data_IF_836830990160
#
_entry.id   IF_836830990160
#
_cell.length_a   1.000
_cell.length_b   1.000
_cell.length_c   1.000
_cell.angle_alpha   90.00
_cell.angle_beta   90.00
_cell.angle_gamma   90.00
#
_symmetry.space_group_name_H-M   'P 1'
#
loop_
_entity.id
_entity.type
_entity.pdbx_description
1 polymer ?
#
# COMPACT_ATOMS: atom_id res chain seq x y z
N UNK A 1 13.92 28.71 24.05
CA UNK A 1 13.37 27.74 22.86
C UNK A 1 13.37 26.58 23.46
N UNK A 2 12.16 25.49 23.14
CA UNK A 2 12.09 24.28 23.00
C UNK A 2 12.99 23.74 22.22
N UNK A 3 13.43 22.02 22.72
CA UNK A 3 14.37 21.54 21.97
C UNK A 3 13.33 20.92 20.55
N UNK A 4 13.41 20.67 19.45
CA UNK A 4 12.92 20.31 18.24
C UNK A 4 13.50 19.11 17.84
N UNK A 5 12.32 17.91 18.03
CA UNK A 5 12.86 16.52 17.53
C UNK A 5 12.70 16.47 16.14
N UNK A 6 13.80 16.20 15.22
CA UNK A 6 14.01 15.55 13.76
C UNK A 6 14.28 14.17 14.01
N UNK A 7 12.88 13.60 13.25
CA UNK A 7 12.85 12.01 13.05
C UNK A 7 13.26 11.44 11.49
N UNK A 8 14.24 10.57 11.73
CA UNK A 8 14.00 9.67 10.22
C UNK A 8 13.98 8.04 10.35
N UNK A 9 12.43 8.25 9.61
CA UNK A 9 11.52 7.09 9.13
C UNK A 9 11.96 6.37 8.36
N UNK A 10 12.11 4.92 8.90
CA UNK A 10 12.25 3.74 7.92
C UNK A 10 11.86 2.38 8.63
N UNK A 11 11.73 1.30 7.24
CA UNK A 11 11.62 0.35 7.64
C UNK A 11 13.01 -0.73 7.06
N UNK A 12 12.65 -1.72 7.71
CA UNK A 12 14.23 -3.33 8.15
C UNK A 12 13.64 -3.86 6.63
N UNK A 13 12.46 -4.76 7.00
CA UNK A 13 11.41 -5.78 5.97
C UNK A 13 11.54 -5.12 5.01
N UNK A 14 11.63 -6.14 4.15
CA UNK A 14 11.07 -6.41 2.55
C UNK A 14 10.34 -6.92 2.20
N UNK A 15 9.95 -6.58 1.00
CA UNK A 15 8.68 -7.64 0.06
C UNK A 15 8.94 -9.06 -0.46
N UNK A 16 8.63 -10.47 -0.45
CA UNK A 16 9.42 -11.50 -1.61
C UNK A 16 10.13 -11.20 -2.60
N UNK A 17 11.04 -11.90 -2.96
CA UNK A 17 11.75 -11.55 -4.08
C UNK A 17 10.81 -11.97 -5.44
N UNK A 18 10.16 -12.68 -5.26
CA UNK A 18 9.50 -13.16 -6.48
C UNK A 18 10.10 -14.41 -7.41
N UNK A 19 10.25 -14.89 -8.49
CA UNK A 19 11.10 -15.47 -8.96
C UNK A 19 12.63 -15.60 -8.97
N UNK A 20 13.46 -16.62 -8.58
CA UNK A 20 14.55 -16.20 -8.27
C UNK A 20 15.47 -16.32 -9.55
N UNK A 21 14.61 -16.83 -10.26
CA UNK A 21 15.49 -17.08 -12.26
C UNK A 21 15.71 -16.18 -12.88
N UNK A 22 14.25 -15.00 -12.75
CA UNK A 22 14.47 -13.40 -13.05
C UNK A 22 15.83 -12.56 -12.26
N UNK A 23 16.34 -12.93 -11.28
CA UNK A 23 17.57 -12.39 -10.61
C UNK A 23 18.98 -12.01 -11.17
N UNK A 24 19.21 -11.18 -11.47
CA UNK A 24 21.10 -11.33 -12.32
C UNK A 24 21.88 -11.77 -11.06
N UNK A 25 21.55 -11.25 -9.80
CA UNK A 25 22.28 -11.96 -8.39
C UNK A 25 21.58 -12.40 -7.60
N UNK A 26 22.38 -12.88 -6.62
CA UNK A 26 21.03 -13.31 -5.54
C UNK A 26 20.43 -11.69 -4.94
N UNK A 27 19.33 -12.09 -4.93
CA UNK A 27 18.75 -10.68 -4.40
C UNK A 27 19.60 -10.34 -2.48
N UNK A 28 19.78 -11.47 -1.91
CA UNK A 28 19.97 -11.03 -0.59
C UNK A 28 21.47 -11.21 -0.08
N UNK A 29 22.49 -11.15 -1.26
CA UNK A 29 23.68 -11.14 -1.24
C UNK A 29 23.72 -9.34 -2.11
N UNK A 30 24.55 -8.35 -1.60
CA UNK A 30 24.73 -6.88 -2.32
C UNK A 30 25.44 -6.99 -3.36
N UNK A 31 25.09 -6.40 -4.39
CA UNK A 31 26.30 -6.77 -5.71
C UNK A 31 26.12 -5.45 -5.95
N UNK A 32 27.71 -5.25 -6.22
CA UNK A 32 27.92 -3.81 -6.78
C UNK A 32 28.36 -4.04 -8.68
N UNK A 33 27.39 -3.79 -9.28
CA UNK A 33 27.71 -3.75 -11.18
C UNK A 33 26.75 -2.57 -11.53
N UNK A 34 28.07 -2.17 -12.81
CA UNK A 34 27.55 -0.95 -13.56
C UNK A 34 26.89 0.22 -13.21
N UNK A 35 27.55 0.99 -11.83
CA UNK A 35 27.82 1.57 -10.86
C UNK A 35 26.53 1.59 -10.06
N UNK A 36 25.67 0.49 -10.23
CA UNK A 36 24.49 0.21 -9.15
C UNK A 36 24.48 -0.75 -8.00
N UNK A 37 24.24 -0.93 -6.76
CA UNK A 37 23.95 -1.46 -5.85
C UNK A 37 22.66 -2.40 -6.52
N UNK A 38 22.40 -3.93 -6.41
CA UNK A 38 21.49 -4.78 -6.48
C UNK A 38 21.24 -6.05 -5.17
N UNK A 39 20.45 -5.76 -5.04
CA UNK A 39 19.71 -6.46 -3.53
C UNK A 39 18.21 -6.04 -3.14
N UNK A 40 17.54 -7.27 -2.66
CA UNK A 40 16.23 -7.04 -2.37
C UNK A 40 16.45 -5.82 -1.26
N UNK A 41 15.40 -4.67 -1.12
CA UNK A 41 15.83 -3.55 -0.18
C UNK A 41 16.53 -2.58 -0.57
N UNK A 42 17.42 -2.79 -1.56
CA UNK A 42 18.28 -1.83 -1.64
C UNK A 42 17.60 -0.58 -1.91
N UNK A 43 16.65 -0.60 -2.84
CA UNK A 43 15.87 0.81 -3.01
C UNK A 43 15.21 1.07 -2.28
N UNK A 44 14.46 0.21 -1.36
CA UNK A 44 13.35 0.00 -0.53
C UNK A 44 13.67 -0.61 0.57
N UNK A 45 14.07 -0.15 1.39
CA UNK A 45 14.82 1.53 1.35
C UNK A 45 15.66 1.44 2.45
N UNK A 46 16.81 0.28 2.62
CA UNK A 46 17.84 0.40 3.30
C UNK A 46 18.87 1.37 2.69
N UNK A 47 18.89 1.70 1.05
CA UNK A 47 20.03 2.49 1.42
C UNK A 47 20.06 4.04 2.03
N UNK A 48 18.06 4.49 1.66
CA UNK A 48 18.03 5.80 2.33
C UNK A 48 17.90 5.90 4.08
N UNK A 49 17.85 4.27 4.51
CA UNK A 49 18.38 4.65 6.17
C UNK A 49 20.06 4.49 6.67
N UNK A 50 20.71 4.25 5.20
CA UNK A 50 22.25 4.18 5.60
C UNK A 50 22.49 5.66 5.09
N UNK A 51 21.49 6.37 4.42
CA UNK A 51 22.02 7.92 3.56
C UNK A 51 21.83 8.77 5.13
N UNK A 52 20.47 8.47 6.03
CA UNK A 52 20.61 8.96 6.84
C UNK A 52 21.46 8.71 8.31
N UNK A 53 22.00 7.71 8.47
CA UNK A 53 23.02 7.56 9.08
C UNK A 53 24.26 8.52 8.82
N UNK A 54 24.81 7.91 7.61
CA UNK A 54 26.49 9.17 7.21
C UNK A 54 25.51 10.57 7.53
N UNK A 55 24.36 11.03 7.35
CA UNK A 55 24.06 12.73 7.32
C UNK A 55 23.88 13.35 8.68
N UNK A 56 23.87 11.88 9.51
CA UNK A 56 23.75 12.19 10.83
C UNK A 56 24.96 12.26 11.87
N UNK A 57 25.62 11.74 11.16
CA UNK A 57 26.96 11.30 11.37
C UNK A 57 28.06 12.73 11.20
N UNK A 58 28.29 12.80 9.47
CA UNK A 58 28.28 14.06 9.26
C UNK A 58 27.93 15.46 10.12
N UNK A 59 26.44 15.82 9.98
CA UNK A 59 26.13 16.63 10.49
C UNK A 59 26.67 16.60 11.98
N UNK A 60 26.42 16.26 13.12
CA UNK A 60 27.13 15.68 14.51
C UNK A 60 28.67 16.34 14.26
N UNK A 61 29.81 15.59 13.37
CA UNK A 61 30.53 15.87 13.39
C UNK A 61 31.47 17.24 13.51
N UNK A 62 30.52 18.16 12.28
CA UNK A 62 30.23 19.63 12.14
C UNK A 62 29.68 20.17 12.93
N UNK A 63 28.17 19.87 14.08
CA UNK A 63 27.74 20.45 14.53
C UNK A 63 27.94 19.70 15.99
N UNK A 64 28.83 19.78 16.61
CA UNK A 64 29.15 19.27 18.08
C UNK A 64 28.38 18.78 19.21
N UNK A 65 27.28 20.02 19.37
CA UNK A 65 25.98 20.19 20.26
C UNK A 65 25.05 20.89 19.22
N UNK A 66 24.14 19.92 19.01
CA UNK A 66 23.11 20.93 17.89
C UNK A 66 22.18 21.30 18.84
N UNK A 67 21.20 22.14 18.69
CA UNK A 67 19.88 22.27 19.52
C UNK A 67 18.70 21.89 18.88
N UNK A 68 19.20 20.64 18.47
CA UNK A 68 17.92 19.97 17.69
C UNK A 68 18.05 18.23 18.57
N UNK A 69 16.78 17.41 18.85
CA UNK A 69 17.22 16.13 18.53
C UNK A 69 17.05 15.08 17.21
N UNK A 70 17.61 14.67 17.46
CA UNK A 70 17.68 13.54 16.36
C UNK A 70 17.55 12.13 16.62
N UNK A 71 16.42 11.77 15.89
CA UNK A 71 15.44 10.57 15.88
C UNK A 71 15.62 9.56 14.86
N UNK A 72 15.41 8.47 15.33
CA UNK A 72 15.45 7.23 13.91
C UNK A 72 14.19 6.39 14.54
N UNK A 73 13.32 5.98 13.68
CA UNK A 73 12.22 5.40 13.96
C UNK A 73 12.28 4.14 12.55
N UNK A 74 12.49 3.26 13.07
CA UNK A 74 13.12 1.99 12.45
C UNK A 74 12.18 0.61 12.77
N UNK A 75 11.19 0.37 12.18
CA UNK A 75 9.96 -0.69 12.14
C UNK A 75 10.99 -2.23 11.30
N UNK A 76 10.13 -2.60 11.27
CA UNK A 76 9.90 -4.24 10.75
C UNK A 76 8.87 -5.16 9.79
N UNK A 77 7.58 -3.98 10.01
CA UNK A 77 6.72 -4.54 9.49
C UNK A 77 6.03 -3.28 8.83
N UNK A 78 6.65 -2.91 7.97
CA UNK A 78 6.02 -2.01 7.04
C UNK A 78 5.32 -2.70 5.57
N UNK A 79 5.95 -3.55 5.34
CA UNK A 79 5.73 -4.51 3.86
C UNK A 79 5.06 -5.49 4.05
N UNK A 80 4.83 -5.88 5.27
CA UNK A 80 4.03 -6.84 5.96
C UNK A 80 2.43 -7.02 6.19
N UNK A 81 1.87 -7.24 7.15
CA UNK A 81 0.67 -7.16 7.83
C UNK A 81 0.26 -5.35 8.12
N UNK A 82 1.52 -4.87 8.66
CA UNK A 82 1.32 -3.52 9.11
C UNK A 82 0.54 -3.25 9.95
N UNK A 83 1.12 -4.29 10.94
CA UNK A 83 0.28 -4.36 12.43
C UNK A 83 0.95 -3.84 13.27
N UNK A 84 2.31 -4.45 13.54
CA UNK A 84 3.22 -4.36 14.66
C UNK A 84 4.29 -3.58 14.23
N UNK A 85 3.85 -2.42 13.07
CA UNK A 85 5.08 -1.57 12.68
C UNK A 85 4.63 -0.35 13.26
N UNK A 86 5.16 0.98 12.17
CA UNK A 86 5.20 2.12 12.30
C UNK A 86 4.11 2.58 13.36
N UNK A 87 2.63 2.09 13.14
CA UNK A 87 1.25 2.53 14.16
C UNK A 87 1.45 2.33 15.63
N UNK A 88 2.29 1.16 15.80
CA UNK A 88 2.22 0.99 17.79
C UNK A 88 3.28 1.52 17.70
N UNK A 89 4.67 1.76 17.49
CA UNK A 89 5.15 2.50 17.57
C UNK A 89 4.88 4.29 17.99
N UNK A 90 3.94 4.69 17.27
CA UNK A 90 3.57 6.42 17.09
C UNK A 90 2.20 5.98 18.08
N UNK A 91 1.53 5.30 18.65
CA UNK A 91 0.97 4.98 19.24
C UNK A 91 1.40 5.32 21.04
N UNK A 92 2.46 4.64 20.90
CA UNK A 92 3.56 4.34 22.57
C UNK A 92 3.91 5.72 22.67
N UNK A 93 4.57 6.39 21.39
CA UNK A 93 5.49 7.52 21.76
C UNK A 93 4.42 8.68 22.37
N UNK A 94 3.16 8.40 21.67
CA UNK A 94 1.79 9.82 21.93
C UNK A 94 1.44 9.16 23.52
N UNK A 95 1.57 7.92 23.54
CA UNK A 95 1.00 7.59 25.35
C UNK A 95 2.03 7.81 26.29
N UNK A 96 3.16 8.16 26.02
CA UNK A 96 4.35 8.91 26.37
C UNK A 96 4.28 10.45 26.79
N UNK A 97 3.91 10.86 25.94
CA UNK A 97 3.69 12.38 25.98
C UNK A 97 4.75 12.72 25.07
N UNK A 98 5.23 12.14 24.02
CA UNK A 98 6.64 12.29 23.05
C UNK A 98 6.40 13.01 22.19
N UNK A 99 6.69 14.16 22.06
CA UNK A 99 6.66 15.03 20.48
C UNK A 99 7.41 15.16 19.60
N UNK A 100 7.21 14.35 18.66
CA UNK A 100 8.11 14.14 17.07
C UNK A 100 7.39 16.05 16.70
N UNK A 101 8.54 16.80 15.83
CA UNK A 101 8.37 18.00 15.37
C UNK A 101 8.36 17.86 14.01
N UNK A 102 9.14 17.22 13.63
CA UNK A 102 9.30 16.62 11.87
C UNK A 102 9.74 15.71 11.78
N UNK A 103 9.08 14.62 10.69
CA UNK A 103 9.89 13.41 10.50
C UNK A 103 10.01 13.60 9.24
N UNK A 104 11.06 12.58 8.68
CA UNK A 104 11.38 12.39 6.68
C UNK A 104 11.47 11.11 7.19
N UNK A 105 10.66 10.81 6.03
CA UNK A 105 10.62 9.19 5.54
C UNK A 105 11.37 8.72 4.36
N UNK A 106 11.99 8.04 4.86
CA UNK A 106 13.22 7.32 3.13
C UNK A 106 12.98 6.59 2.52
N UNK A 107 11.20 6.63 2.54
CA UNK A 107 10.79 5.99 0.93
C UNK A 107 11.11 6.59 -0.61
N UNK A 108 11.04 5.57 -1.67
CA UNK A 108 11.83 5.78 -2.76
C UNK A 108 10.73 6.54 -3.62
N UNK A 109 10.98 7.75 -3.64
CA UNK A 109 10.17 8.93 -4.50
C UNK A 109 10.50 9.73 -5.69
N UNK A 110 11.61 9.86 -6.14
CA UNK A 110 12.41 10.39 -6.82
C UNK A 110 11.79 9.72 -8.32
N UNK A 111 11.66 10.13 -9.60
CA UNK A 111 11.45 9.92 -10.79
C UNK A 111 12.30 9.45 -11.33
N UNK A 112 13.35 10.74 -11.75
CA UNK A 112 13.73 10.59 -12.81
C UNK A 112 16.10 10.76 -11.97
N UNK A 113 15.61 11.84 -11.00
CA UNK A 113 17.11 12.11 -10.69
C UNK A 113 16.96 11.91 -8.80
N UNK A 114 18.08 11.81 -8.46
CA UNK A 114 17.59 12.03 -6.53
C UNK A 114 17.10 12.68 -5.98
N UNK A 115 16.05 13.36 -5.49
CA UNK A 115 15.53 14.02 -4.67
C UNK A 115 14.65 14.91 -5.68
N UNK A 116 14.37 14.85 -6.76
CA UNK A 116 13.46 15.95 -7.75
C UNK A 116 12.02 15.74 -7.49
N UNK A 117 11.88 14.92 -6.97
CA UNK A 117 10.13 14.43 -5.89
C UNK A 117 10.12 14.14 -4.20
N UNK A 118 9.85 15.06 -4.07
CA UNK A 118 9.38 14.78 -2.73
C UNK A 118 7.60 14.84 -2.52
N UNK A 119 7.16 13.56 -1.73
CA UNK A 119 5.70 13.56 -1.45
C UNK A 119 5.41 14.00 0.15
N UNK A 120 4.88 15.23 -0.07
CA UNK A 120 4.34 15.91 1.25
C UNK A 120 3.02 15.47 1.76
N UNK A 121 2.07 14.43 1.37
CA UNK A 121 1.16 13.35 1.97
C UNK A 121 0.67 12.27 1.05
N UNK A 122 -0.33 11.54 1.15
CA UNK A 122 -0.68 10.42 0.48
C UNK A 122 -2.06 9.49 0.33
N UNK A 123 -2.08 9.32 -0.43
CA UNK A 123 -3.82 9.12 -0.79
C UNK A 123 -4.11 7.91 0.12
N UNK A 124 -5.14 7.58 0.47
CA UNK A 124 -5.86 6.71 1.66
C UNK A 124 -6.05 5.78 0.48
N UNK A 125 -6.40 4.16 1.29
CA UNK A 125 -6.20 3.13 0.33
C UNK A 125 -7.35 2.69 1.40
N UNK A 126 -8.27 1.38 0.87
CA UNK A 126 -9.01 0.73 1.07
C UNK A 126 -9.60 -0.65 0.21
N UNK A 127 -9.36 -1.53 0.53
CA UNK A 127 -8.95 -3.16 -0.04
C UNK A 127 -10.53 -4.00 0.45
N UNK A 128 -11.37 -4.56 -0.35
CA UNK A 128 -12.50 -4.68 0.01
C UNK A 128 -12.74 -6.09 -0.91
N UNK A 129 -13.74 -7.24 -0.45
CA UNK A 129 -14.14 -8.05 -0.86
C UNK A 129 -15.75 -8.11 -1.52
N UNK A 130 -15.70 -8.41 -2.75
CA UNK A 130 -17.03 -8.69 -2.74
C UNK A 130 -17.86 -9.84 -2.93
N UNK A 131 -18.69 -10.36 -2.28
CA UNK A 131 -18.80 -12.36 -2.53
C UNK A 131 -20.45 -12.38 -2.77
N UNK A 132 -20.69 -12.98 -4.03
CA UNK A 132 -21.77 -13.29 -4.50
C UNK A 132 -22.32 -14.84 -4.36
N UNK A 133 -23.66 -14.72 -3.12
CA UNK A 133 -23.91 -16.42 -3.17
C UNK A 133 -25.09 -16.75 -4.79
N UNK A 134 -24.32 -17.70 -5.37
CA UNK A 134 -25.86 -18.53 -6.46
C UNK A 134 -26.10 -19.73 -5.76
N UNK A 135 -26.59 -20.59 -6.68
CA UNK A 135 -27.00 -21.80 -6.46
C UNK A 135 -26.11 -22.57 -7.91
N UNK A 136 -25.11 -23.84 -7.07
CA UNK A 136 -24.54 -24.40 -7.84
C UNK A 136 -25.44 -25.25 -8.86
N UNK A 137 -25.30 -25.64 -10.26
CA UNK A 137 -25.45 -26.65 -10.80
C UNK A 137 -25.48 -27.04 -12.56
N UNK A 138 -25.55 -28.00 -12.87
CA UNK A 138 -25.25 -28.70 -14.34
C UNK A 138 -25.73 -27.12 -15.45
N UNK A 139 -24.91 -26.49 -16.00
CA UNK A 139 -24.94 -25.55 -17.35
C UNK A 139 -26.01 -26.21 -18.02
N UNK A 140 -26.56 -27.36 -18.69
CA UNK A 140 -27.83 -27.82 -19.25
C UNK A 140 -29.05 -27.95 -18.58
N UNK A 141 -29.20 -27.10 -17.55
CA UNK A 141 -30.53 -27.15 -16.64
C UNK A 141 -30.60 -25.80 -15.73
N UNK A 142 -30.50 -24.48 -16.27
CA UNK A 142 -29.75 -23.71 -15.90
C UNK A 142 -31.27 -22.81 -14.97
N UNK A 143 -32.48 -23.97 -14.87
CA UNK A 143 -33.50 -23.39 -14.36
C UNK A 143 -33.25 -23.63 -12.84
N UNK A 144 -32.64 -24.62 -13.14
CA UNK A 144 -32.25 -25.39 -11.64
C UNK A 144 -31.12 -24.86 -11.03
N UNK A 145 -30.28 -23.44 -11.37
CA UNK A 145 -29.39 -22.83 -10.77
C UNK A 145 -29.20 -21.45 -10.55
N UNK A 146 -28.78 -20.43 -9.74
CA UNK A 146 -28.64 -19.59 -9.85
C UNK A 146 -27.18 -18.66 -10.38
N UNK A 147 -26.63 -18.37 -11.02
CA UNK A 147 -24.99 -18.29 -11.27
C UNK A 147 -24.71 -16.75 -10.72
N UNK A 148 -23.91 -16.58 -10.33
CA UNK A 148 -23.18 -15.41 -9.41
C UNK A 148 -22.80 -14.77 -10.21
N UNK A 149 -22.12 -14.97 -11.29
CA UNK A 149 -21.57 -14.11 -12.10
C UNK A 149 -21.98 -13.18 -12.99
N UNK A 150 -24.14 -14.30 -13.26
CA UNK A 150 -24.52 -13.30 -13.97
C UNK A 150 -25.37 -12.43 -13.16
N UNK A 151 -25.41 -12.70 -12.06
CA UNK A 151 -26.13 -11.79 -11.15
C UNK A 151 -25.17 -10.41 -10.86
N UNK A 152 -23.94 -10.48 -10.67
CA UNK A 152 -23.01 -9.26 -10.47
C UNK A 152 -23.15 -8.64 -11.58
N UNK A 153 -22.63 -9.43 -12.80
CA UNK A 153 -22.23 -8.87 -14.26
C UNK A 153 -22.74 -7.24 -14.42
N UNK A 154 -23.91 -6.91 -14.27
CA UNK A 154 -24.74 -6.00 -14.18
C UNK A 154 -24.45 -4.79 -13.04
N UNK A 155 -24.01 -5.11 -12.10
CA UNK A 155 -23.58 -4.44 -10.75
C UNK A 155 -22.02 -3.70 -11.13
N UNK A 156 -20.86 -5.07 -11.34
CA UNK A 156 -19.66 -4.44 -11.97
C UNK A 156 -19.49 -3.51 -12.58
N UNK A 157 -20.51 -3.95 -14.03
CA UNK A 157 -20.89 -2.70 -15.25
C UNK A 157 -20.46 -1.59 -14.46
N UNK A 158 -21.48 -1.32 -13.55
CA UNK A 158 -22.26 0.19 -13.04
C UNK A 158 -20.71 0.41 -12.16
N UNK A 159 -20.61 -0.45 -11.40
CA UNK A 159 -19.40 0.21 -9.87
C UNK A 159 -17.88 0.61 -11.11
N UNK A 160 -17.20 -0.11 -12.25
CA UNK A 160 -16.63 0.10 -13.36
C UNK A 160 -16.53 1.49 -13.55
N UNK A 161 -17.89 2.24 -14.13
CA UNK A 161 -18.21 2.69 -14.78
C UNK A 161 -18.16 4.36 -13.90
N UNK A 162 -17.94 3.99 -12.42
CA UNK A 162 -18.44 5.52 -11.71
C UNK A 162 -17.30 6.44 -11.86
N UNK A 163 -17.38 7.79 -11.94
CA UNK A 163 -16.73 8.43 -11.18
C UNK A 163 -16.68 8.89 -9.62
N UNK A 164 -16.02 8.55 -9.20
CA UNK A 164 -15.59 8.35 -7.71
C UNK A 164 -15.66 9.92 -6.79
N UNK A 165 -15.22 10.85 -7.38
CA UNK A 165 -14.95 12.09 -7.08
C UNK A 165 -13.83 12.92 -8.34
N UNK A 166 -13.72 14.32 -8.18
CA UNK A 166 -12.82 14.71 -9.59
C UNK A 166 -11.78 15.16 -8.86
N UNK A 167 -10.78 14.57 -7.53
CA UNK A 167 -9.79 14.76 -7.10
C UNK A 167 -9.85 15.81 -6.11
N UNK A 168 -9.00 16.65 -6.80
CA UNK A 168 -8.18 17.91 -6.01
C UNK A 168 -6.96 18.56 -6.39
N UNK A 169 -6.76 19.60 -5.77
CA UNK A 169 -5.19 20.05 -6.00
C UNK A 169 -4.10 19.62 -5.82
N UNK A 170 -4.31 18.59 -4.85
CA UNK A 170 -3.29 17.57 -4.75
C UNK A 170 -3.68 16.22 -5.29
N UNK A 171 -4.32 15.77 -5.39
CA UNK A 171 -4.87 14.59 -5.80
C UNK A 171 -5.49 14.19 -6.56
N UNK A 172 -5.54 13.11 -7.49
CA UNK A 172 -5.89 13.33 -8.66
C UNK A 172 -7.40 12.08 -8.18
N UNK A 173 -8.27 12.26 -9.00
CA UNK A 173 -9.60 11.48 -8.96
C UNK A 173 -9.74 10.17 -7.75
N UNK A 174 -10.26 9.79 -7.34
CA UNK A 174 -10.21 8.54 -6.56
C UNK A 174 -10.60 7.58 -7.62
N UNK A 175 -9.73 5.90 -7.22
CA UNK A 175 -10.07 5.10 -8.74
C UNK A 175 -10.40 3.88 -7.51
N UNK A 176 -11.03 3.24 -8.51
CA UNK A 176 -11.21 1.76 -7.98
C UNK A 176 -11.16 0.66 -8.62
N UNK A 177 -10.35 -0.21 -8.77
CA UNK A 177 -10.07 -1.03 -9.11
C UNK A 177 -10.16 -2.99 -8.93
N UNK A 178 -10.74 -3.97 -9.72
CA UNK A 178 -10.69 -5.38 -9.07
C UNK A 178 -9.17 -5.90 -9.33
N UNK A 179 -8.43 -6.35 -8.48
CA UNK A 179 -7.64 -6.86 -8.45
C UNK A 179 -7.50 -8.71 -8.57
N UNK A 180 -8.21 -9.00 -7.81
CA UNK A 180 -8.80 -10.88 -8.53
C UNK A 180 -10.10 -10.81 -8.45
N UNK A 181 -10.35 -12.04 -8.95
CA UNK A 181 -11.68 -12.60 -9.50
C UNK A 181 -11.64 -14.09 -9.42
N UNK A 182 -12.22 -14.47 -8.34
CA UNK A 182 -12.71 -16.19 -8.17
C UNK A 182 -14.02 -17.02 -8.26
N UNK A 183 -13.99 -17.69 -9.23
CA UNK A 183 -15.15 -18.56 -9.22
C UNK A 183 -15.03 -19.46 -10.10
N UNK A 184 -16.08 -20.83 -9.99
CA UNK A 184 -16.14 -21.55 -11.03
C UNK A 184 -15.28 -22.92 -9.93
N UNK A 185 -15.67 -23.74 -10.51
CA UNK A 185 -15.13 -25.33 -9.97
C UNK A 185 -14.37 -26.02 -10.79
N UNK A 186 -13.67 -25.33 -11.66
CA UNK A 186 -12.86 -25.93 -12.90
C UNK A 186 -13.21 -26.91 -13.65
N UNK A 187 -14.69 -27.30 -13.21
CA UNK A 187 -15.58 -28.18 -14.64
C UNK A 187 -16.21 -27.28 -15.59
N UNK A 188 -16.01 -27.55 -16.94
CA UNK A 188 -16.46 -26.44 -17.65
C UNK A 188 -18.41 -26.60 -17.95
N UNK A 189 -18.80 -27.79 -17.17
CA UNK A 189 -20.36 -27.75 -17.22
C UNK A 189 -20.83 -27.27 -16.01
N UNK A 190 -20.19 -26.82 -14.67
CA UNK A 190 -20.90 -26.19 -13.43
C UNK A 190 -20.85 -24.84 -13.70
N UNK A 191 -21.94 -24.21 -13.31
CA UNK A 191 -22.19 -23.48 -12.99
C UNK A 191 -22.06 -23.41 -11.01
N UNK A 192 -21.30 -21.96 -11.23
CA UNK A 192 -20.39 -22.25 -9.93
C UNK A 192 -21.14 -21.22 -8.54
N UNK A 193 -21.23 -21.64 -7.29
CA UNK A 193 -22.33 -21.33 -6.18
C UNK A 193 -21.99 -20.13 -5.81
N UNK A 194 -20.32 -19.74 -5.96
CA UNK A 194 -20.37 -18.69 -5.48
C UNK A 194 -19.14 -17.75 -6.64
N UNK A 195 -19.20 -16.74 -6.29
CA UNK A 195 -18.30 -15.68 -7.14
C UNK A 195 -17.73 -14.49 -5.90
N UNK A 196 -16.36 -14.52 -6.55
CA UNK A 196 -16.00 -13.10 -5.48
C UNK A 196 -14.60 -12.07 -6.19
N UNK A 197 -14.94 -11.20 -5.93
CA UNK A 197 -14.08 -10.35 -6.23
C UNK A 197 -13.25 -9.40 -4.85
N UNK A 198 -11.91 -9.41 -5.34
CA UNK A 198 -11.36 -8.36 -4.56
C UNK A 198 -11.02 -7.00 -4.91
N UNK A 199 -10.74 -5.96 -4.58
CA UNK A 199 -10.74 -4.65 -5.37
C UNK A 199 -10.07 -3.87 -4.05
N UNK A 200 -9.50 -2.62 -4.75
CA UNK A 200 -8.74 -1.73 -3.37
C UNK A 200 -9.18 -0.23 -4.38
N UNK A 201 -9.19 0.63 -3.40
CA UNK A 201 -9.49 2.22 -3.89
C UNK A 201 -8.56 2.94 -3.54
N UNK A 202 -8.17 3.31 -4.08
CA UNK A 202 -7.09 4.95 -4.08
C UNK A 202 -7.82 6.13 -3.81
N UNK A 203 -8.11 6.80 -2.65
CA UNK A 203 -9.02 7.89 -2.75
C UNK A 203 -8.14 9.22 -2.15
N UNK A 204 -8.50 10.09 -2.28
CA UNK A 204 -7.95 11.33 -1.44
C UNK A 204 -9.16 12.15 -0.77
N UNK A 205 -8.43 13.46 -0.41
CA UNK A 205 -9.38 13.91 0.86
C UNK A 205 -10.91 14.71 0.41
N UNK A 206 -11.38 14.05 -0.96
CA UNK A 206 -12.85 14.68 -1.57
C UNK A 206 -13.59 13.39 -1.27
N UNK A 207 -12.77 12.12 -0.85
CA UNK A 207 -13.92 10.92 -0.51
C UNK A 207 -13.60 10.50 1.38
N UNK A 208 -14.63 9.81 1.28
CA UNK A 208 -14.19 9.25 3.06
C UNK A 208 -14.56 7.95 2.74
N UNK A 209 -14.06 6.98 3.35
CA UNK A 209 -13.81 5.32 3.69
C UNK A 209 -15.52 5.25 3.81
N UNK A 210 -16.39 5.53 4.59
CA UNK A 210 -17.78 5.56 4.95
C UNK A 210 -18.34 5.72 3.58
N UNK A 211 -18.12 6.77 3.01
CA UNK A 211 -18.91 7.60 1.64
C UNK A 211 -19.02 6.34 0.58
N UNK A 212 -17.40 5.97 0.41
CA UNK A 212 -16.97 5.05 -0.65
C UNK A 212 -17.82 3.49 -0.34
N UNK A 213 -17.68 2.84 0.60
CA UNK A 213 -18.45 1.74 1.22
C UNK A 213 -19.64 2.05 1.09
N UNK A 214 -20.41 3.18 1.67
CA UNK A 214 -21.89 2.83 0.95
C UNK A 214 -22.04 3.00 -0.30
N UNK A 215 -21.54 3.64 -1.24
CA UNK A 215 -21.65 3.74 -2.69
C UNK A 215 -21.36 2.25 -3.25
N UNK A 216 -20.49 1.23 -2.53
CA UNK A 216 -20.46 0.14 -3.29
C UNK A 216 -21.40 -0.81 -2.67
N UNK A 217 -21.84 -0.94 -1.61
CA UNK A 217 -22.94 -1.74 -0.94
C UNK A 217 -24.42 -1.12 -2.01
N UNK A 218 -24.39 0.34 -2.21
CA UNK A 218 -25.84 0.39 -3.06
C UNK A 218 -25.96 -0.13 -4.06
N UNK A 219 -24.85 -0.73 -5.07
CA UNK A 219 -24.95 -0.97 -6.11
C UNK A 219 -24.77 -2.53 -6.16
N UNK A 220 -24.35 -3.27 -4.96
CA UNK A 220 -24.22 -4.82 -4.51
C UNK A 220 -25.39 -5.26 -4.13
N UNK A 221 -25.98 -4.89 -3.65
CA UNK A 221 -27.30 -5.06 -3.25
C UNK A 221 -28.84 -4.75 -3.57
N UNK A 222 -28.68 -4.48 -4.89
CA UNK A 222 -29.77 -4.20 -6.02
C UNK A 222 -30.21 -5.70 -6.89
#
# INVERSE_FOLDING_TARGET
AAIKTVVFAGHTDVVPTGPLAQWSSDPFVPTHKDGKLYGRGASDMKTSIAAFVVAVEEFLAATPAPLIELAFLLTSDEEGPSVDGTKVVVEQLKARGEKLDYCIVGEPTSVEKTGDMIKNGRRGTMSGELAVRGIQGHIAYPQLAKNPIHLLAPALSELVAIQWDDGNAFFPPTSWQVSNIHAGTGAGNVVPGTFVIDFNFRFSTASTVDGLQARVDRKSTR
#
